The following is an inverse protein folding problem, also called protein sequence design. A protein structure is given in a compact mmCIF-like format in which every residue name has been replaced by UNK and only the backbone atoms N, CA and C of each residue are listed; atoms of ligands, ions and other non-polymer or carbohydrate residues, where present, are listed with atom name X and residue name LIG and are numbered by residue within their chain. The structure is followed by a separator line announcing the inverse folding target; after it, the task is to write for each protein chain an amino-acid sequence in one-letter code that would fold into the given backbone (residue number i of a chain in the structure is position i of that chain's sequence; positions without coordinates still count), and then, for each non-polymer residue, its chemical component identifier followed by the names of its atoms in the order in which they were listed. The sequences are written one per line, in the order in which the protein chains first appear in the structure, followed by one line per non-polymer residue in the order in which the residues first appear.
data_IF_224846397280
#
_entry.id   IF_224846397280
#
_cell.length_a   1.000
_cell.length_b   1.000
_cell.length_c   1.000
_cell.angle_alpha   90.00
_cell.angle_beta   90.00
_cell.angle_gamma   90.00
#
_symmetry.space_group_name_H-M   'P 1'
#
loop_
_entity.id
_entity.type
_entity.pdbx_description
1 polymer ?
#
# COMPACT_ATOMS: atom_id res chain seq x y z
N UNK A 1 -43.82 49.21 -33.37
CA UNK A 1 -43.62 50.50 -34.20
C UNK A 1 -42.02 50.47 -33.27
N UNK A 2 -40.80 50.52 -34.31
CA UNK A 2 -40.25 51.32 -35.65
C UNK A 2 -40.00 50.37 -36.56
N UNK A 3 -40.15 50.81 -37.81
CA UNK A 3 -39.76 49.98 -39.30
C UNK A 3 -38.25 50.61 -39.05
N UNK A 4 -36.71 50.31 -39.15
CA UNK A 4 -36.25 50.63 -39.85
C UNK A 4 -35.50 50.57 -41.82
N UNK A 5 -35.78 51.30 -42.54
CA UNK A 5 -35.92 50.97 -43.65
C UNK A 5 -34.68 50.38 -44.31
N UNK A 6 -34.84 49.72 -45.22
CA UNK A 6 -33.94 48.96 -46.28
C UNK A 6 -33.34 50.44 -46.58
N UNK A 7 -32.14 50.82 -46.28
CA UNK A 7 -31.22 51.48 -47.26
C UNK A 7 -30.64 50.81 -48.16
N UNK A 8 -31.65 51.36 -49.30
CA UNK A 8 -30.84 51.53 -50.91
C UNK A 8 -30.30 52.23 -50.99
N UNK A 9 -28.77 51.43 -51.18
CA UNK A 9 -27.44 52.01 -51.60
C UNK A 9 -27.46 51.91 -53.36
N UNK A 10 -28.17 53.33 -53.57
CA UNK A 10 -28.24 53.77 -54.90
C UNK A 10 -26.82 53.52 -55.29
N UNK A 11 -26.36 52.90 -56.76
CA UNK A 11 -25.29 52.79 -57.17
C UNK A 11 -25.03 54.00 -57.46
N UNK A 12 -24.89 55.22 -57.47
CA UNK A 12 -23.88 56.54 -58.30
C UNK A 12 -22.53 55.91 -58.56
N UNK A 13 -22.27 55.52 -59.94
CA UNK A 13 -20.59 55.88 -60.60
C UNK A 13 -20.35 57.22 -60.72
N UNK A 14 -19.70 57.48 -59.21
CA UNK A 14 -18.67 58.48 -59.22
C UNK A 14 -17.62 57.80 -59.52
N UNK A 15 -17.48 57.75 -61.16
CA UNK A 15 -15.79 57.13 -61.29
C UNK A 15 -14.97 58.31 -60.44
N UNK A 16 -13.30 57.56 -60.00
CA UNK A 16 -12.16 58.33 -59.18
C UNK A 16 -12.27 58.58 -57.73
N UNK A 17 -12.97 57.52 -57.19
CA UNK A 17 -12.66 57.72 -55.46
C UNK A 17 -12.83 56.56 -55.00
N UNK A 18 -11.66 56.26 -55.02
CA UNK A 18 -11.02 54.92 -54.16
C UNK A 18 -10.69 54.61 -52.96
N UNK A 19 -11.41 54.33 -52.05
CA UNK A 19 -11.71 54.45 -50.42
C UNK A 19 -11.77 52.99 -50.12
N UNK A 20 -10.17 51.98 -49.90
CA UNK A 20 -10.22 50.96 -49.57
C UNK A 20 -10.22 51.16 -48.26
N UNK A 21 -11.43 50.13 -47.93
CA UNK A 21 -11.84 49.94 -46.32
C UNK A 21 -10.46 49.31 -45.56
N UNK A 22 -10.61 50.30 -44.22
CA UNK A 22 -9.59 49.64 -43.25
C UNK A 22 -9.97 48.03 -42.99
N UNK A 23 -9.09 47.26 -43.58
CA UNK A 23 -9.49 45.57 -43.22
C UNK A 23 -8.43 45.38 -41.80
N UNK A 24 -9.47 45.70 -40.65
CA UNK A 24 -8.65 45.71 -39.33
C UNK A 24 -9.06 43.70 -38.95
N UNK A 25 -8.83 43.37 -40.42
CA UNK A 25 -8.90 41.42 -40.53
C UNK A 25 -8.91 40.97 -41.55
N UNK A 26 -8.67 40.20 -42.23
CA UNK A 26 -8.29 39.99 -43.84
C UNK A 26 -9.52 39.36 -44.08
N UNK A 27 -10.37 38.99 -45.28
CA UNK A 27 -11.34 38.84 -45.42
C UNK A 27 -11.57 37.57 -45.73
N UNK A 28 -10.92 36.39 -45.34
CA UNK A 28 -10.99 35.13 -44.69
C UNK A 28 -10.89 34.69 -43.25
N UNK A 29 -10.86 35.68 -42.45
CA UNK A 29 -10.52 35.71 -40.87
C UNK A 29 -11.68 35.67 -40.17
N UNK A 30 -12.75 34.64 -40.05
CA UNK A 30 -13.90 35.21 -38.72
C UNK A 30 -13.67 35.80 -37.64
N UNK A 31 -14.31 36.65 -37.21
CA UNK A 31 -14.49 36.93 -35.80
C UNK A 31 -14.57 35.63 -34.58
N UNK A 32 -13.83 35.02 -33.67
CA UNK A 32 -14.16 34.39 -32.55
C UNK A 32 -15.22 34.50 -31.88
N UNK A 33 -16.69 34.23 -32.06
CA UNK A 33 -17.32 33.91 -31.39
C UNK A 33 -17.30 33.50 -29.77
N UNK A 34 -17.70 34.43 -28.93
CA UNK A 34 -17.62 33.75 -27.31
C UNK A 34 -18.64 32.53 -26.74
N UNK A 35 -17.96 31.76 -26.69
CA UNK A 35 -18.81 30.36 -26.59
C UNK A 35 -20.28 30.98 -25.81
N UNK A 36 -21.24 29.99 -25.67
CA UNK A 36 -22.43 29.94 -24.98
C UNK A 36 -22.28 29.74 -23.42
N UNK A 37 -22.96 29.94 -22.68
CA UNK A 37 -22.52 30.00 -21.16
C UNK A 37 -23.02 28.56 -20.62
N UNK A 38 -24.39 28.23 -21.62
CA UNK A 38 -24.41 26.25 -21.30
C UNK A 38 -23.36 25.34 -22.12
N UNK A 39 -22.82 25.69 -23.00
CA UNK A 39 -21.82 24.63 -23.22
C UNK A 39 -20.26 24.96 -22.72
N UNK A 40 -20.08 26.35 -22.01
CA UNK A 40 -18.90 26.46 -20.95
C UNK A 40 -19.12 25.45 -19.88
N UNK A 41 -20.59 25.76 -19.37
CA UNK A 41 -20.76 25.05 -18.20
C UNK A 41 -20.30 22.97 -18.05
N UNK A 42 -21.58 23.09 -19.72
CA UNK A 42 -21.45 21.44 -20.32
C UNK A 42 -19.69 20.62 -20.52
N UNK A 43 -19.01 21.70 -20.31
CA UNK A 43 -17.09 21.28 -20.82
C UNK A 43 -16.56 21.67 -19.66
N UNK A 44 -16.85 22.21 -18.63
CA UNK A 44 -16.55 22.41 -17.26
C UNK A 44 -17.06 20.81 -16.40
N UNK A 45 -17.48 20.68 -16.57
CA UNK A 45 -19.00 19.56 -15.92
C UNK A 45 -18.40 18.10 -16.57
N UNK A 46 -17.95 18.06 -17.86
CA UNK A 46 -17.64 17.07 -18.43
C UNK A 46 -15.88 16.88 -17.97
N UNK A 47 -14.91 18.48 -17.78
CA UNK A 47 -13.68 18.07 -17.00
C UNK A 47 -13.73 17.48 -15.67
N UNK A 48 -14.85 17.88 -14.94
CA UNK A 48 -14.69 17.76 -13.76
C UNK A 48 -15.16 16.01 -13.52
N UNK A 49 -16.15 15.14 -14.56
CA UNK A 49 -16.38 14.17 -14.00
C UNK A 49 -15.42 13.25 -14.98
N UNK A 50 -14.39 13.51 -15.65
CA UNK A 50 -13.01 13.23 -15.73
C UNK A 50 -12.19 12.89 -14.97
N UNK A 51 -12.09 14.09 -14.17
CA UNK A 51 -11.19 14.04 -13.55
C UNK A 51 -11.34 13.15 -11.57
N UNK A 52 -12.67 13.34 -11.54
CA UNK A 52 -13.18 12.68 -10.60
C UNK A 52 -13.21 10.99 -10.60
N UNK A 53 -13.64 10.44 -12.00
CA UNK A 53 -12.56 9.00 -12.47
C UNK A 53 -11.48 8.64 -12.06
N UNK A 54 -10.56 10.04 -12.54
CA UNK A 54 -9.01 9.48 -12.43
C UNK A 54 -9.05 9.64 -11.43
N UNK A 55 -9.34 10.26 -10.04
CA UNK A 55 -9.03 10.51 -8.50
C UNK A 55 -9.73 9.02 -8.09
N UNK A 56 -10.66 8.86 -8.42
CA UNK A 56 -11.58 7.41 -8.05
C UNK A 56 -10.50 6.02 -8.32
N UNK A 57 -10.01 6.21 -9.37
CA UNK A 57 -9.21 4.92 -9.94
C UNK A 57 -7.59 5.37 -9.63
N UNK A 58 -7.05 6.35 -9.08
CA UNK A 58 -6.13 6.43 -8.12
C UNK A 58 -5.95 6.35 -7.18
N UNK A 59 -7.05 6.40 -6.27
CA UNK A 59 -7.32 5.89 -5.10
C UNK A 59 -7.48 4.72 -4.58
N UNK A 60 -8.13 4.46 -6.10
CA UNK A 60 -8.45 2.64 -6.10
C UNK A 60 -6.68 1.86 -5.99
N UNK A 61 -5.69 2.48 -6.80
CA UNK A 61 -4.51 1.65 -6.71
C UNK A 61 -3.71 1.93 -5.53
N UNK A 62 -3.96 3.00 -5.05
CA UNK A 62 -2.80 3.23 -4.15
C UNK A 62 -3.43 2.20 -2.58
N UNK A 63 -4.33 1.80 -2.88
CA UNK A 63 -4.87 0.61 -2.12
C UNK A 63 -4.65 -0.48 -2.03
N UNK A 64 -3.92 -0.91 -2.83
CA UNK A 64 -3.89 -2.64 -3.99
C UNK A 64 -2.19 -2.65 -2.86
N UNK A 65 -1.96 -3.45 -1.72
CA UNK A 65 -1.04 -3.99 -1.30
C UNK A 65 0.12 -4.42 -2.08
N UNK A 66 1.46 -4.09 -1.71
CA UNK A 66 2.79 -4.64 -2.86
C UNK A 66 2.50 -6.17 -2.30
N UNK A 67 2.53 -7.25 -3.57
CA UNK A 67 2.47 -8.36 -3.96
C UNK A 67 4.07 -9.23 -2.77
N UNK A 68 3.32 -9.92 -2.00
CA UNK A 68 4.65 -10.99 -0.91
C UNK A 68 5.48 -11.94 -1.73
N UNK A 69 6.60 -11.53 -2.36
CA UNK A 69 7.56 -12.15 -3.62
C UNK A 69 7.67 -13.58 -2.67
N UNK A 70 7.80 -14.14 -1.09
CA UNK A 70 8.25 -15.22 -0.99
C UNK A 70 6.64 -16.42 -0.95
N UNK A 71 5.33 -15.54 -1.40
CA UNK A 71 4.03 -16.68 -0.91
C UNK A 71 3.81 -16.74 -2.33
N UNK A 72 4.62 -16.39 -3.29
CA UNK A 72 4.63 -16.68 -4.46
C UNK A 72 5.98 -17.51 -5.28
N UNK A 73 5.50 -18.45 -6.51
CA UNK A 73 6.28 -19.54 -6.79
C UNK A 73 6.94 -18.43 -7.90
N UNK A 74 8.40 -18.23 -8.22
CA UNK A 74 8.89 -17.50 -9.67
C UNK A 74 8.49 -18.05 -10.33
N UNK A 75 8.09 -17.32 -11.64
CA UNK A 75 8.22 -17.91 -12.93
C UNK A 75 8.63 -18.63 -13.76
N UNK A 76 9.93 -18.26 -13.60
CA UNK A 76 11.36 -19.13 -14.03
C UNK A 76 11.41 -20.49 -13.52
N UNK A 77 10.92 -20.74 -11.91
CA UNK A 77 10.87 -21.86 -11.44
C UNK A 77 9.87 -22.63 -11.67
N UNK A 78 8.36 -22.34 -12.34
CA UNK A 78 7.15 -22.85 -13.34
C UNK A 78 7.93 -23.47 -14.23
N UNK A 79 8.34 -22.83 -15.21
CA UNK A 79 8.50 -23.21 -16.51
C UNK A 79 9.34 -24.34 -16.68
N UNK A 80 10.19 -24.32 -15.85
CA UNK A 80 11.36 -25.82 -15.46
C UNK A 80 10.31 -26.70 -14.57
N UNK A 81 9.48 -26.87 -14.11
CA UNK A 81 9.20 -27.45 -12.96
C UNK A 81 9.42 -29.11 -12.70
N UNK A 82 8.93 -29.46 -14.77
CA UNK A 82 9.07 -31.10 -14.97
C UNK A 82 10.87 -31.51 -15.12
N UNK A 83 11.62 -30.85 -15.26
CA UNK A 83 13.25 -30.93 -15.23
C UNK A 83 13.80 -30.68 -13.85
N UNK A 84 13.48 -30.19 -12.94
CA UNK A 84 13.72 -29.75 -11.40
C UNK A 84 13.13 -31.04 -10.54
N UNK A 85 12.54 -31.91 -10.91
CA UNK A 85 11.86 -33.22 -10.12
C UNK A 85 13.19 -34.25 -9.91
N UNK A 86 13.23 -34.17 -8.18
CA UNK A 86 13.89 -35.36 -8.19
C UNK A 86 12.93 -36.71 -8.17
N UNK A 87 13.40 -37.72 -8.43
CA UNK A 87 12.89 -39.27 -8.80
C UNK A 87 12.95 -39.05 -6.74
N UNK A 88 11.69 -39.46 -6.61
CA UNK A 88 11.63 -40.01 -5.01
C UNK A 88 11.83 -41.20 -5.01
N UNK A 89 12.68 -41.98 -4.26
CA UNK A 89 12.45 -43.99 -4.05
C UNK A 89 11.44 -43.88 -2.81
N UNK A 90 10.88 -45.08 -3.20
CA UNK A 90 9.79 -45.88 -1.99
C UNK A 90 10.42 -45.91 -1.30
N UNK A 91 9.48 -45.51 0.25
CA UNK A 91 9.94 -45.57 1.41
C UNK A 91 9.53 -46.75 1.65
N UNK A 92 10.52 -47.49 2.65
CA UNK A 92 10.57 -48.73 3.34
C UNK A 92 9.73 -48.81 4.74
N UNK A 93 9.03 -49.73 4.58
CA UNK A 93 7.50 -49.84 5.46
C UNK A 93 8.30 -49.71 6.74
N UNK A 94 9.40 -50.09 7.24
CA UNK A 94 10.50 -49.79 8.43
C UNK A 94 10.39 -48.24 8.76
N UNK A 95 11.02 -47.77 7.87
CA UNK A 95 11.28 -46.02 7.94
C UNK A 95 10.09 -45.36 7.71
N UNK A 96 8.62 -45.85 7.46
CA UNK A 96 7.52 -45.24 7.78
C UNK A 96 6.98 -45.45 9.10
N UNK A 97 6.97 -46.45 9.73
CA UNK A 97 6.60 -46.71 11.70
C UNK A 97 7.41 -46.20 12.01
N UNK A 98 9.34 -45.91 11.73
CA UNK A 98 10.13 -44.75 12.78
C UNK A 98 9.67 -43.33 12.56
N UNK A 99 9.40 -43.11 11.82
CA UNK A 99 8.78 -41.55 11.03
C UNK A 99 7.44 -41.33 12.23
N UNK A 100 6.76 -42.65 12.05
CA UNK A 100 5.23 -42.04 12.87
C UNK A 100 5.63 -42.07 14.25
N UNK A 101 6.76 -43.35 14.86
CA UNK A 101 6.50 -43.23 16.01
C UNK A 101 7.63 -41.74 16.85
N UNK A 102 8.70 -41.08 16.07
CA UNK A 102 8.88 -40.17 16.05
C UNK A 102 8.34 -39.02 16.29
N UNK A 103 7.32 -38.95 14.98
CA UNK A 103 5.83 -37.83 15.30
C UNK A 103 5.40 -37.79 16.75
N UNK A 104 5.07 -39.09 17.10
CA UNK A 104 3.80 -39.13 18.19
C UNK A 104 5.30 -39.07 19.46
N UNK A 105 6.48 -39.01 20.11
CA UNK A 105 7.25 -38.40 20.46
C UNK A 105 7.27 -37.52 20.45
N UNK A 106 7.51 -36.32 19.43
CA UNK A 106 7.46 -35.04 19.19
C UNK A 106 6.26 -34.27 19.41
N UNK A 107 5.21 -35.16 19.25
CA UNK A 107 4.14 -34.34 19.40
C UNK A 107 3.56 -34.67 21.16
N UNK A 108 3.64 -35.39 21.43
CA UNK A 108 3.98 -35.79 23.35
C UNK A 108 4.86 -34.79 23.79
N UNK A 109 6.05 -34.46 23.54
CA UNK A 109 6.98 -33.51 24.11
C UNK A 109 6.74 -32.29 23.75
N UNK A 110 6.09 -31.66 22.87
CA UNK A 110 5.65 -30.45 22.43
C UNK A 110 4.39 -30.07 23.10
N UNK A 111 3.24 -31.27 23.79
CA UNK A 111 2.09 -30.97 24.73
C UNK A 111 2.82 -30.61 26.08
N UNK A 112 3.86 -31.24 26.37
CA UNK A 112 4.47 -31.37 27.86
C UNK A 112 5.16 -29.72 27.48
N UNK A 113 5.87 -29.51 26.83
CA UNK A 113 5.95 -27.97 27.09
C UNK A 113 5.33 -26.88 26.99
N UNK A 114 3.76 -26.98 25.97
CA UNK A 114 3.26 -26.28 26.20
C UNK A 114 2.09 -26.12 27.47
N UNK A 115 2.34 -27.46 28.28
CA UNK A 115 1.41 -27.53 29.24
C UNK A 115 2.43 -26.51 30.74
N UNK A 116 3.61 -26.33 30.73
CA UNK A 116 4.88 -25.88 31.27
C UNK A 116 4.47 -24.66 31.28
N UNK A 117 4.73 -24.01 29.94
CA UNK A 117 4.69 -22.50 29.44
C UNK A 117 3.16 -22.03 30.12
N UNK A 118 1.80 -22.63 30.02
CA UNK A 118 0.50 -22.16 30.40
C UNK A 118 0.88 -21.89 31.45
N UNK A 119 1.04 -23.06 32.38
CA UNK A 119 1.23 -23.36 33.65
C UNK A 119 1.90 -22.03 34.19
N UNK A 120 2.70 -21.95 33.66
CA UNK A 120 4.48 -20.61 34.31
C UNK A 120 2.87 -18.85 33.78
N UNK A 121 2.65 -19.22 32.62
CA UNK A 121 1.64 -17.84 32.60
C UNK A 121 0.76 -17.61 33.46
N UNK A 122 -0.06 -18.47 33.89
CA UNK A 122 -1.03 -18.48 34.84
C UNK A 122 -0.32 -18.25 36.46
N UNK A 123 0.56 -19.06 36.46
CA UNK A 123 1.25 -18.44 37.86
C UNK A 123 1.42 -16.73 37.96
N UNK A 124 2.20 -16.34 37.03
CA UNK A 124 2.58 -15.18 36.81
C UNK A 124 1.45 -14.52 36.82
N UNK A 125 0.55 -14.93 36.04
CA UNK A 125 -0.31 -13.38 36.00
C UNK A 125 -1.53 -14.00 37.61
N UNK A 126 -1.26 -15.07 38.32
CA UNK A 126 -2.14 -14.95 39.65
C UNK A 126 -1.26 -14.42 40.65
N UNK A 127 0.12 -14.04 40.26
CA UNK A 127 0.79 -13.73 41.53
C UNK A 127 0.81 -12.29 41.19
N UNK A 128 0.75 -11.73 39.82
CA UNK A 128 0.28 -10.10 39.24
C UNK A 128 -1.15 -9.60 40.16
N UNK A 129 -2.29 -10.16 39.73
CA UNK A 129 -3.66 -9.95 40.12
C UNK A 129 -3.53 -10.09 41.83
N UNK A 130 -2.98 -11.03 42.54
CA UNK A 130 -2.63 -11.18 44.01
C UNK A 130 -1.79 -9.46 44.77
N UNK A 131 -0.50 -9.59 44.20
CA UNK A 131 0.16 -8.21 43.98
C UNK A 131 -1.10 -6.82 43.69
N UNK A 132 -1.74 -6.82 42.98
CA UNK A 132 -2.34 -5.61 42.47
C UNK A 132 -3.59 -5.35 43.91
N UNK A 133 -4.39 -6.55 43.84
CA UNK A 133 -5.18 -6.14 44.60
C UNK A 133 -4.86 -6.17 46.56
N UNK A 134 -3.78 -6.57 46.69
CA UNK A 134 -2.86 -5.66 48.12
C UNK A 134 -2.55 -4.57 47.46
N UNK A 135 -2.00 -4.09 46.30
CA UNK A 135 -1.42 -2.96 46.60
C UNK A 135 -2.72 -1.85 46.66
N UNK A 136 -3.59 -2.12 45.77
CA UNK A 136 -4.94 -1.48 46.12
C UNK A 136 -5.43 -1.24 47.69
N UNK A 137 -5.49 -2.52 48.57
CA UNK A 137 -5.94 -2.57 49.85
C UNK A 137 -4.89 -1.30 50.62
N UNK A 138 -3.33 -1.15 50.40
CA UNK A 138 -2.65 -0.49 50.71
C UNK A 138 -2.83 1.04 50.36
N UNK A 139 -2.49 1.26 48.96
CA UNK A 139 -2.58 2.75 48.58
C UNK A 139 -3.10 2.44 47.25
N UNK A 140 -4.47 3.09 47.27
CA UNK A 140 -5.56 3.58 45.78
C UNK A 140 -4.65 4.19 44.94
N UNK A 141 -3.66 5.55 44.91
CA UNK A 141 -2.88 5.98 44.07
C UNK A 141 -1.68 5.44 43.35
N UNK A 142 -1.04 4.56 44.11
CA UNK A 142 -0.66 3.74 43.05
C UNK A 142 -0.85 2.13 42.52
N UNK A 143 -1.82 1.96 42.78
CA UNK A 143 -2.86 1.13 41.82
C UNK A 143 -2.97 1.55 41.05
N UNK A 144 -3.55 3.00 40.61
CA UNK A 144 -4.08 3.16 39.81
C UNK A 144 -2.80 3.64 38.79
N UNK A 145 -1.92 4.50 39.25
CA UNK A 145 -0.35 3.91 38.44
C UNK A 145 -0.35 3.28 37.78
N UNK A 146 -0.07 2.18 38.58
CA UNK A 146 0.20 0.83 38.31
C UNK A 146 -0.52 0.32 36.93
N UNK A 147 -1.70 0.61 37.06
CA UNK A 147 -2.69 0.06 36.07
C UNK A 147 -2.34 0.69 34.45
N UNK A 148 -1.69 2.16 34.56
CA UNK A 148 -1.75 3.08 33.63
C UNK A 148 -0.90 2.36 32.48
N UNK A 149 -0.60 2.12 31.28
CA UNK A 149 -0.26 1.88 30.05
C UNK A 149 0.81 2.82 29.98
N UNK A 150 2.06 2.37 29.93
CA UNK A 150 3.43 2.83 29.53
C UNK A 150 3.84 2.83 27.81
N UNK A 151 3.67 4.17 27.91
CA UNK A 151 3.34 4.29 25.87
C UNK A 151 4.96 4.17 25.79
N UNK A 152 5.94 4.10 26.33
CA UNK A 152 7.46 4.27 26.14
C UNK A 152 7.43 2.44 25.78
N UNK A 153 6.90 1.95 26.77
CA UNK A 153 7.52 0.41 26.13
C UNK A 153 6.76 -0.62 25.64
N UNK A 154 5.60 0.50 24.29
CA UNK A 154 5.00 -0.25 22.82
C UNK A 154 6.21 -0.26 21.99
N UNK A 155 7.22 0.61 21.67
CA UNK A 155 8.26 0.70 21.10
C UNK A 155 9.24 -0.66 21.14
N UNK A 156 8.77 -2.01 21.58
CA UNK A 156 10.20 -2.50 22.29
C UNK A 156 10.90 -3.50 20.81
N UNK A 157 12.28 -3.42 21.24
CA UNK A 157 12.72 -3.50 19.56
C UNK A 157 13.64 -5.53 20.79
N UNK A 158 13.35 -6.14 19.91
CA UNK A 158 14.02 -7.69 20.47
C UNK A 158 14.64 -8.27 19.55
N UNK A 159 15.78 -8.62 19.37
CA UNK A 159 16.52 -9.60 18.78
C UNK A 159 16.73 -10.82 19.19
N UNK A 160 16.64 -12.19 18.80
CA UNK A 160 16.30 -13.53 19.43
C UNK A 160 18.16 -13.96 19.91
N UNK A 161 18.24 -14.89 20.60
CA UNK A 161 19.76 -15.18 20.90
C UNK A 161 19.95 -15.73 19.79
N UNK A 162 21.66 -15.57 19.56
CA UNK A 162 21.96 -15.76 17.93
C UNK A 162 22.70 -17.48 18.44
N UNK A 163 22.90 -18.22 17.16
CA UNK A 163 23.45 -19.60 17.75
C UNK A 163 24.42 -19.57 17.91
N UNK A 164 25.37 -18.61 18.24
CA UNK A 164 26.98 -18.42 18.21
C UNK A 164 27.37 -17.54 18.71
N UNK A 165 27.28 -17.13 19.72
CA UNK A 165 28.65 -15.82 20.68
C UNK A 165 29.06 -15.14 19.54
N UNK A 166 29.13 -14.07 19.96
CA UNK A 166 29.46 -12.70 19.56
C UNK A 166 31.27 -13.06 19.71
N UNK A 167 31.75 -13.06 18.85
CA UNK A 167 33.30 -12.92 18.91
C UNK A 167 34.16 -11.64 18.92
N UNK A 168 34.46 -10.79 19.90
CA UNK A 168 35.04 -9.98 20.25
C UNK A 168 35.86 -9.03 19.29
N UNK A 169 36.81 -9.75 19.01
CA UNK A 169 37.79 -9.45 17.91
C UNK A 169 37.79 -9.79 16.63
N UNK A 170 36.58 -10.22 15.93
CA UNK A 170 36.01 -10.04 14.49
C UNK A 170 35.95 -9.35 13.98
N UNK A 171 37.44 -9.15 13.11
CA UNK A 171 37.06 -7.87 11.68
C UNK A 171 36.27 -8.77 10.50
N UNK A 172 35.37 -7.92 9.97
CA UNK A 172 34.65 -8.54 9.06
C UNK A 172 35.71 -8.16 7.82
N UNK A 173 35.31 -9.10 6.64
CA UNK A 173 35.79 -8.71 5.47
C UNK A 173 35.16 -7.11 5.02
N UNK A 174 35.78 -6.37 4.22
CA UNK A 174 35.28 -5.06 3.44
C UNK A 174 34.39 -5.60 2.29
N UNK A 175 32.97 -4.83 1.99
CA UNK A 175 32.25 -4.90 1.57
C UNK A 175 30.91 -3.88 0.70
N UNK A 176 30.16 -3.66 -0.34
CA UNK A 176 29.37 -3.04 -0.69
C UNK A 176 27.54 -3.64 -0.16
N UNK A 177 26.89 -2.65 0.16
CA UNK A 177 25.43 -2.87 0.45
C UNK A 177 24.62 -2.50 -0.67
N UNK A 178 24.27 -3.02 -1.73
CA UNK A 178 23.26 -2.89 -2.96
C UNK A 178 21.94 -3.33 -2.65
N UNK A 179 21.24 -2.45 -1.88
CA UNK A 179 19.79 -2.80 -1.61
C UNK A 179 19.07 -3.11 -3.42
N UNK A 180 18.83 -4.28 -3.28
CA UNK A 180 17.79 -5.00 -4.52
C UNK A 180 16.84 -4.72 -4.59
N UNK A 181 15.82 -3.98 -3.45
CA UNK A 181 14.50 -4.20 -3.35
C UNK A 181 13.69 -3.89 -4.67
N UNK A 182 12.47 -4.69 -5.40
CA UNK A 182 11.66 -4.56 -6.33
C UNK A 182 10.95 -3.25 -5.83
N UNK A 183 11.07 -2.30 -6.21
CA UNK A 183 10.33 -1.01 -6.61
C UNK A 183 8.46 -1.25 -7.48
N UNK A 184 7.30 -1.25 -6.63
CA UNK A 184 6.38 -1.24 -7.09
C UNK A 184 5.66 -0.13 -7.34
N UNK A 185 5.69 0.13 -8.61
CA UNK A 185 5.24 1.73 -8.36
C UNK A 185 3.74 1.36 -9.80
#
# INVERSE_FOLDING_TARGET
MLRVSKFFSIVTNCRNVHTTPLLSSSVFMKRQKRMDPEMAKQRETRKRKKLEKEIRLLQKNSKKPKPIDEMSLPESALQNISERYRTLEELSSKSLKDEILIHKEYNSLQTKLWRIDDEWIQKVNSAQEKALDRLKVLSPSLHAAAIELDETKIKFNFQGPPQTQFKKNYEAPDGDFIDVTKKWT
#
